data_IF_545841690882
#
_entry.id   IF_545841690882
#
_cell.length_a   1.000
_cell.length_b   1.000
_cell.length_c   1.000
_cell.angle_alpha   90.00
_cell.angle_beta   90.00
_cell.angle_gamma   90.00
#
_symmetry.space_group_name_H-M   'P 1'
#
loop_
_entity.id
_entity.type
_entity.pdbx_description
1 polymer ?
#
# COMPACT_ATOMS: atom_id res chain seq x y z
N UNK A 1 9.21 -2.10 31.55
CA UNK A 1 8.35 -1.09 30.61
C UNK A 1 8.86 -0.47 29.15
N UNK A 2 10.39 -0.10 29.65
CA UNK A 2 11.33 0.12 27.97
C UNK A 2 11.64 -0.50 26.82
N UNK A 3 11.67 -2.46 27.09
CA UNK A 3 12.06 -2.93 26.42
C UNK A 3 10.17 -3.46 25.18
N UNK A 4 9.28 -3.29 26.06
CA UNK A 4 7.98 -3.28 25.78
C UNK A 4 7.86 -2.24 24.89
N UNK A 5 8.08 -0.96 24.79
CA UNK A 5 8.07 0.42 23.93
C UNK A 5 8.79 -0.16 22.89
N UNK A 6 9.61 -0.47 23.13
CA UNK A 6 10.79 -0.81 21.94
C UNK A 6 10.11 -1.37 20.57
N UNK A 7 9.28 -3.06 21.36
CA UNK A 7 8.74 -4.19 20.96
C UNK A 7 8.03 -3.13 20.18
N UNK A 8 6.62 -2.62 20.65
CA UNK A 8 5.36 -2.30 20.24
C UNK A 8 6.18 -1.06 18.64
N UNK A 9 7.18 0.16 18.73
CA UNK A 9 7.47 0.55 18.09
C UNK A 9 8.19 0.09 16.66
N UNK A 10 9.10 -0.92 17.07
CA UNK A 10 9.64 -2.24 16.00
C UNK A 10 8.16 -2.74 15.46
N UNK A 11 7.11 -3.32 15.99
CA UNK A 11 6.20 -3.53 14.87
C UNK A 11 5.65 -3.05 14.27
N UNK A 12 4.98 -1.75 15.11
CA UNK A 12 5.04 -0.79 14.15
C UNK A 12 5.35 -0.30 13.17
N UNK A 13 6.66 -0.08 13.16
CA UNK A 13 7.77 0.18 11.98
C UNK A 13 7.81 -1.06 10.90
N UNK A 14 7.55 -2.39 11.61
CA UNK A 14 7.18 -3.37 10.28
C UNK A 14 6.20 -3.56 10.06
N UNK A 15 5.07 -3.27 10.12
CA UNK A 15 3.17 -2.85 9.56
C UNK A 15 3.55 -1.67 8.49
N UNK A 16 3.92 -0.60 8.93
CA UNK A 16 3.97 0.61 8.06
C UNK A 16 4.93 0.33 6.88
N UNK A 17 6.56 -0.79 6.97
CA UNK A 17 7.44 -0.91 5.92
C UNK A 17 6.41 -2.23 4.82
N UNK A 18 6.14 -3.01 5.86
CA UNK A 18 5.52 -4.04 4.70
C UNK A 18 4.23 -3.19 4.34
N UNK A 19 3.18 -2.17 4.33
CA UNK A 19 2.35 -1.62 3.92
C UNK A 19 3.08 -0.98 2.55
N UNK A 20 3.99 -0.18 3.30
CA UNK A 20 4.63 0.41 1.99
C UNK A 20 5.35 -0.30 1.32
N UNK A 21 5.75 -1.47 1.46
CA UNK A 21 5.98 -2.39 0.26
C UNK A 21 4.73 -3.05 -0.50
N UNK A 22 3.99 -3.15 -0.15
CA UNK A 22 2.55 -4.02 -0.77
C UNK A 22 2.18 -2.87 -1.94
N UNK A 23 2.19 -1.11 -1.23
CA UNK A 23 2.15 0.17 -2.19
C UNK A 23 2.92 0.18 -2.87
N UNK A 24 4.17 0.38 -2.94
CA UNK A 24 4.75 1.18 -3.73
C UNK A 24 4.80 -0.17 -4.63
N UNK A 25 5.54 1.14 -6.55
CA UNK A 25 5.04 0.16 -7.46
C UNK A 25 6.81 -0.91 -7.56
N UNK A 26 6.68 -1.93 -8.13
CA UNK A 26 7.53 -2.61 -8.53
C UNK A 26 7.57 -3.04 -9.89
N UNK A 27 8.86 -3.05 -10.08
CA UNK A 27 9.26 -3.56 -11.89
C UNK A 27 10.02 -5.03 -11.95
N UNK A 28 9.45 -5.51 -12.58
CA UNK A 28 10.04 -7.07 -13.09
C UNK A 28 10.13 -6.97 -14.62
N UNK A 29 11.52 -6.96 -14.96
CA UNK A 29 12.07 -7.44 -16.23
C UNK A 29 11.40 -8.75 -16.82
N UNK A 30 10.65 -9.60 -17.56
CA UNK A 30 10.06 -10.88 -17.89
C UNK A 30 9.81 -11.11 -19.16
N UNK A 31 9.20 -11.78 -19.55
CA UNK A 31 9.32 -12.24 -21.07
C UNK A 31 7.36 -12.85 -20.79
N UNK A 32 6.30 -12.57 -21.78
CA UNK A 32 5.02 -12.91 -21.28
C UNK A 32 4.74 -14.01 -22.46
N UNK A 33 4.54 -15.39 -21.44
CA UNK A 33 4.52 -16.63 -22.17
C UNK A 33 2.96 -16.93 -22.52
N UNK A 34 2.33 -16.44 -21.45
CA UNK A 34 0.81 -16.77 -21.48
C UNK A 34 -0.49 -15.32 -21.02
N UNK A 35 -1.47 -15.44 -21.71
CA UNK A 35 -2.89 -14.83 -21.10
C UNK A 35 -3.76 -15.90 -20.86
N UNK A 36 -4.18 -15.21 -19.67
CA UNK A 36 -5.94 -16.61 -19.55
C UNK A 36 -6.91 -15.59 -18.57
N UNK A 37 -8.17 -16.11 -18.63
CA UNK A 37 -8.70 -15.56 -17.79
C UNK A 37 -9.66 -16.75 -16.88
N UNK A 38 -9.21 -16.62 -15.89
CA UNK A 38 -9.21 -17.58 -15.03
C UNK A 38 -10.36 -17.09 -13.95
N UNK A 39 -11.41 -17.85 -13.16
CA UNK A 39 -12.75 -17.85 -12.73
C UNK A 39 -11.77 -18.15 -11.18
N UNK A 40 -12.09 -17.16 -10.32
CA UNK A 40 -11.06 -17.16 -8.65
C UNK A 40 -12.20 -17.23 -8.09
N UNK A 41 -12.68 -17.93 -6.88
CA UNK A 41 -12.86 -17.29 -5.54
C UNK A 41 -12.46 -16.78 -4.79
N UNK A 42 -13.21 -15.72 -4.28
CA UNK A 42 -12.45 -14.99 -3.26
C UNK A 42 -13.59 -14.89 -2.14
N UNK A 43 -12.65 -15.63 -1.49
CA UNK A 43 -12.83 -15.73 0.06
C UNK A 43 -12.72 -14.10 1.07
N UNK A 44 -13.42 -14.23 1.78
CA UNK A 44 -13.18 -13.57 3.11
C UNK A 44 -11.52 -13.33 3.51
N UNK A 45 -10.64 -13.82 3.22
CA UNK A 45 -9.20 -14.27 3.54
C UNK A 45 -8.48 -13.17 2.45
N UNK A 46 -9.07 -13.43 0.90
CA UNK A 46 -8.11 -12.64 0.42
C UNK A 46 -8.98 -11.28 -0.35
N UNK A 47 -10.08 -11.14 -0.16
CA UNK A 47 -11.09 -10.24 -0.81
C UNK A 47 -10.73 -8.59 -0.53
N UNK A 48 -9.37 -8.67 0.48
CA UNK A 48 -8.54 -6.82 0.67
C UNK A 48 -7.97 -7.00 -0.17
N UNK A 49 -7.52 -8.13 -1.38
CA UNK A 49 -6.18 -8.33 -2.37
C UNK A 49 -6.91 -7.98 -3.61
N UNK A 50 -8.40 -8.07 -3.67
CA UNK A 50 -8.71 -8.08 -5.00
C UNK A 50 -9.65 -6.47 -5.05
N UNK A 51 -9.64 -6.21 -6.31
CA UNK A 51 -10.27 -5.22 -6.91
C UNK A 51 -11.74 -5.36 -6.41
N UNK A 52 -12.82 -4.04 -6.05
CA UNK A 52 -14.07 -4.01 -5.60
C UNK A 52 -14.85 -4.97 -6.57
N UNK A 53 -15.88 -5.38 -6.64
CA UNK A 53 -16.87 -6.42 -7.17
C UNK A 53 -17.41 -4.90 -8.36
N UNK A 54 -17.69 -4.53 -9.21
CA UNK A 54 -17.96 -3.66 -10.04
C UNK A 54 -19.72 -3.78 -9.40
N UNK A 55 -20.19 -2.23 -8.83
CA UNK A 55 -21.45 -2.11 -8.47
C UNK A 55 -22.48 -3.03 -8.71
N UNK A 56 -22.49 -3.03 -10.54
CA UNK A 56 -23.79 -4.06 -10.86
C UNK A 56 -23.97 -4.90 -11.00
N UNK A 57 -23.27 -5.78 -10.09
CA UNK A 57 -24.28 -7.21 -10.41
C UNK A 57 -23.95 -7.80 -8.89
N UNK A 58 -24.89 -7.27 -8.21
CA UNK A 58 -24.83 -7.80 -6.70
C UNK A 58 -24.70 -9.25 -6.08
N UNK A 59 -24.45 -10.23 -7.14
CA UNK A 59 -24.16 -11.53 -7.01
C UNK A 59 -23.27 -12.32 -6.94
N UNK A 60 -22.13 -11.65 -6.95
CA UNK A 60 -20.68 -12.25 -7.72
C UNK A 60 -19.46 -11.84 -6.81
N UNK A 61 -19.75 -12.05 -4.97
CA UNK A 61 -18.82 -11.80 -4.29
C UNK A 61 -18.13 -12.37 -4.15
N UNK A 62 -18.52 -13.75 -4.38
CA UNK A 62 -17.40 -15.53 -4.77
C UNK A 62 -17.20 -16.15 -5.50
N UNK A 63 -17.64 -15.79 -6.86
CA UNK A 63 -16.80 -16.10 -7.93
C UNK A 63 -16.50 -14.72 -8.78
N UNK A 64 -15.54 -14.61 -9.42
CA UNK A 64 -15.21 -13.77 -10.44
C UNK A 64 -14.23 -14.17 -11.60
N UNK A 65 -14.11 -13.56 -12.63
CA UNK A 65 -13.07 -14.03 -13.39
C UNK A 65 -12.27 -12.90 -13.62
N UNK A 66 -10.91 -13.35 -13.38
CA UNK A 66 -9.47 -12.31 -13.13
C UNK A 66 -8.97 -12.95 -14.20
N UNK A 67 -8.25 -11.67 -15.18
CA UNK A 67 -7.15 -11.61 -15.80
C UNK A 67 -6.21 -11.77 -15.41
N UNK A 68 -5.23 -12.86 -16.11
CA UNK A 68 -4.23 -13.37 -15.51
C UNK A 68 -2.66 -13.10 -16.78
N UNK A 69 -1.63 -12.69 -16.19
CA UNK A 69 -0.60 -12.71 -17.35
C UNK A 69 0.58 -13.57 -16.82
N UNK A 70 1.12 -14.63 -17.49
CA UNK A 70 1.77 -15.54 -17.78
C UNK A 70 3.33 -14.98 -17.68
N UNK A 71 4.41 -14.94 -16.69
CA UNK A 71 5.41 -14.63 -17.25
C UNK A 71 6.81 -15.86 -17.32
N UNK A 72 7.57 -15.10 -17.76
CA UNK A 72 9.11 -16.16 -17.68
C UNK A 72 9.91 -15.05 -17.15
N UNK A 73 11.35 -15.54 -16.71
CA UNK A 73 12.47 -14.65 -15.71
C UNK A 73 13.78 -14.86 -16.87
N UNK A 74 14.08 -14.28 -16.90
CA UNK A 74 15.67 -14.05 -17.55
C UNK A 74 16.36 -15.61 -17.45
N UNK A 75 16.38 -15.87 -16.35
CA UNK A 75 17.47 -17.19 -16.27
C UNK A 75 15.94 -18.43 -16.49
N UNK A 76 15.28 -18.24 -17.57
CA UNK A 76 14.53 -19.20 -17.85
C UNK A 76 13.03 -19.98 -17.17
N UNK A 77 13.47 -19.72 -16.02
CA UNK A 77 12.50 -19.85 -14.95
C UNK A 77 11.29 -19.31 -14.87
N UNK A 78 10.09 -20.30 -14.45
CA UNK A 78 8.62 -19.80 -14.45
C UNK A 78 8.55 -18.28 -13.47
N UNK A 79 8.46 -17.30 -14.08
CA UNK A 79 8.06 -15.91 -13.77
C UNK A 79 6.86 -15.84 -13.02
N UNK A 80 6.97 -14.58 -12.46
CA UNK A 80 5.26 -14.42 -11.81
C UNK A 80 4.36 -14.42 -12.31
N UNK A 81 3.22 -15.03 -11.78
CA UNK A 81 2.23 -14.90 -12.54
C UNK A 81 1.26 -13.23 -11.96
N UNK A 82 1.01 -12.30 -12.87
CA UNK A 82 0.70 -11.57 -12.49
C UNK A 82 -1.01 -11.10 -12.62
N UNK A 83 -2.09 -10.56 -11.32
CA UNK A 83 -3.61 -10.25 -12.54
C UNK A 83 -3.34 -8.82 -12.99
N UNK A 84 -4.79 -8.79 -13.52
CA UNK A 84 -4.63 -7.18 -14.29
C UNK A 84 -6.39 -7.04 -14.04
N UNK A 85 -6.39 -6.50 -13.14
CA UNK A 85 -7.72 -5.83 -12.45
C UNK A 85 -7.86 -3.90 -12.56
N UNK A 86 -9.01 -3.82 -12.53
CA UNK A 86 -9.20 -2.32 -12.34
C UNK A 86 -9.44 -1.97 -10.98
N UNK A 87 -8.75 -1.13 -10.94
CA UNK A 87 -8.66 -0.37 -9.17
C UNK A 87 -9.33 0.55 -9.16
N UNK A 88 -9.86 1.65 -9.95
CA UNK A 88 -10.85 2.66 -9.61
C UNK A 88 -10.00 3.81 -8.58
N UNK A 89 -11.01 4.27 -7.75
CA UNK A 89 -10.57 4.92 -7.12
C UNK A 89 -10.37 4.71 -5.77
N UNK A 90 -10.47 3.09 -5.63
CA UNK A 90 -10.41 2.45 -4.34
C UNK A 90 -8.96 2.12 -3.88
N UNK A 91 -8.61 1.75 -2.32
CA UNK A 91 -7.45 1.18 -2.11
C UNK A 91 -6.79 -0.19 -3.15
N UNK A 92 -5.73 -0.07 -3.52
CA UNK A 92 -4.56 0.89 -3.60
C UNK A 92 -4.66 1.81 -4.49
N UNK A 93 -4.24 2.81 -5.07
CA UNK A 93 -4.62 4.50 -5.29
C UNK A 93 -4.09 4.03 -6.81
N UNK A 94 -3.70 3.54 -7.31
CA UNK A 94 -3.26 3.32 -8.81
C UNK A 94 -4.03 4.18 -9.60
N UNK A 95 -5.46 4.38 -9.64
CA UNK A 95 -6.27 5.29 -10.66
C UNK A 95 -6.51 3.78 -11.76
N UNK A 96 -6.49 2.82 -11.84
CA UNK A 96 -6.55 2.12 -12.99
C UNK A 96 -7.64 1.73 -13.31
N UNK A 97 -8.07 2.15 -14.63
CA UNK A 97 -9.47 1.81 -15.26
C UNK A 97 -9.30 1.07 -16.48
N UNK A 98 -8.00 0.46 -17.18
CA UNK A 98 -8.26 0.01 -18.74
C UNK A 98 -7.57 -1.23 -18.39
N UNK A 99 -7.82 -2.23 -17.99
CA UNK A 99 -7.14 -2.99 -17.87
C UNK A 99 -7.64 -4.40 -19.30
N UNK A 100 -8.38 -3.47 -20.01
CA UNK A 100 -8.80 -4.15 -21.03
C UNK A 100 -7.65 -3.73 -22.30
N UNK A 101 -7.00 -2.55 -22.04
CA UNK A 101 -5.94 -2.05 -23.26
C UNK A 101 -4.38 -2.78 -22.54
N UNK A 102 -4.30 -3.02 -21.22
CA UNK A 102 -3.05 -3.30 -20.63
C UNK A 102 -3.17 -4.92 -20.99
N UNK A 103 -4.24 -5.71 -21.15
CA UNK A 103 -4.32 -6.89 -21.55
C UNK A 103 -4.01 -7.24 -23.23
N UNK A 104 -4.39 -6.48 -23.94
CA UNK A 104 -3.91 -6.29 -25.57
C UNK A 104 -2.84 -5.81 -25.71
N UNK A 105 -2.31 -4.72 -24.67
CA UNK A 105 -0.87 -4.82 -24.93
C UNK A 105 0.01 -6.05 -24.52
N UNK A 106 -0.37 -6.56 -23.42
CA UNK A 106 0.42 -8.40 -23.09
C UNK A 106 -0.02 -9.05 -24.00
N UNK A 107 -0.98 -8.90 -24.87
CA UNK A 107 -1.30 -10.04 -25.84
C UNK A 107 -0.06 -9.59 -27.20
N UNK A 108 -0.05 -8.33 -27.44
CA UNK A 108 1.15 -8.26 -28.22
C UNK A 108 2.60 -8.16 -28.32
N UNK A 109 2.84 -8.37 -26.68
CA UNK A 109 4.38 -9.10 -25.87
C UNK A 109 4.18 -10.17 -26.08
N UNK A 110 3.31 -11.42 -25.94
CA UNK A 110 3.36 -12.84 -25.92
C UNK A 110 4.77 -13.44 -26.98
N UNK A 111 6.09 -13.65 -26.33
CA UNK A 111 6.76 -14.44 -27.15
C UNK A 111 7.45 -15.85 -26.52
N UNK A 112 8.13 -16.14 -27.30
CA UNK A 112 8.67 -17.67 -26.95
C UNK A 112 10.02 -17.57 -26.51
N UNK A 113 10.55 -18.24 -26.16
CA UNK A 113 12.00 -18.52 -25.63
C UNK A 113 12.84 -18.12 -27.64
N UNK A 114 12.53 -18.43 -28.82
CA UNK A 114 13.28 -18.83 -29.82
C UNK A 114 13.13 -17.00 -30.18
N UNK A 115 12.67 -16.28 -29.75
CA UNK A 115 12.13 -15.27 -30.25
C UNK A 115 11.71 -14.42 -29.13
N UNK A 116 12.58 -14.12 -28.39
CA UNK A 116 11.99 -13.55 -26.78
C UNK A 116 11.66 -12.13 -26.81
N UNK A 117 10.30 -11.39 -26.60
CA UNK A 117 10.38 -9.77 -26.27
C UNK A 117 10.14 -9.82 -24.96
N UNK A 118 11.30 -8.92 -24.14
CA UNK A 118 11.36 -8.79 -22.61
C UNK A 118 10.35 -7.35 -22.92
N UNK A 119 10.02 -7.44 -21.77
CA UNK A 119 9.22 -6.04 -21.45
C UNK A 119 9.35 -5.96 -20.15
N UNK A 120 9.48 -4.71 -19.12
CA UNK A 120 8.70 -4.41 -17.70
C UNK A 120 7.47 -4.36 -17.14
N UNK A 121 7.41 -4.94 -16.54
CA UNK A 121 5.95 -5.03 -15.90
C UNK A 121 6.16 -4.42 -14.31
N UNK A 122 5.20 -2.67 -14.37
CA UNK A 122 5.10 -2.64 -13.21
C UNK A 122 4.17 -2.84 -12.44
N UNK A 123 4.31 -3.20 -11.13
CA UNK A 123 2.70 -4.08 -10.48
C UNK A 123 3.23 -3.57 -9.05
N UNK A 124 2.04 -3.83 -8.39
CA UNK A 124 2.00 -3.70 -7.22
C UNK A 124 1.31 -4.82 -6.55
N UNK A 125 1.75 -5.44 -4.97
CA UNK A 125 0.90 -6.25 -4.28
C UNK A 125 2.37 -7.01 -3.99
N UNK A 126 1.80 -9.09 -3.68
CA UNK A 126 2.48 -9.56 -3.39
C UNK A 126 1.85 -10.73 -3.74
N UNK A 127 2.84 -11.52 -4.30
CA UNK A 127 2.66 -13.01 -4.69
C UNK A 127 2.32 -14.01 -3.59
N UNK A 128 1.40 -15.02 -3.01
CA UNK A 128 0.58 -15.40 -1.60
C UNK A 128 0.12 -16.79 -2.73
N UNK A 129 1.14 -17.17 -2.98
CA UNK A 129 0.44 -18.90 -3.68
C UNK A 129 -0.70 -19.13 -2.29
N UNK A 130 -0.36 -19.19 -1.37
CA UNK A 130 -1.31 -20.14 -0.54
C UNK A 130 -2.47 -19.51 -0.07
N UNK A 131 -2.93 -18.32 -0.58
CA UNK A 131 -4.54 -17.44 -0.20
C UNK A 131 -4.57 -16.98 -1.86
N UNK A 132 -4.07 -17.84 -3.08
CA UNK A 132 -3.83 -17.41 -4.62
C UNK A 132 -4.54 -16.13 -4.67
N UNK A 133 -3.21 -14.98 -3.94
CA UNK A 133 -2.95 -13.87 -4.33
C UNK A 133 -2.02 -13.55 -5.54
N UNK A 134 -2.27 -12.57 -6.07
CA UNK A 134 -1.51 -12.34 -7.58
C UNK A 134 -1.42 -10.63 -7.05
N UNK A 135 0.29 -10.29 -7.50
CA UNK A 135 0.56 -8.96 -7.54
C UNK A 135 -0.30 -8.28 -8.83
N UNK A 136 -0.78 -7.02 -9.23
CA UNK A 136 -1.64 -6.24 -10.09
C UNK A 136 -0.43 -5.58 -10.99
N UNK A 137 -0.67 -6.00 -11.80
CA UNK A 137 0.03 -5.00 -13.11
C UNK A 137 -0.78 -3.93 -13.39
N UNK A 138 -0.30 -2.82 -13.41
CA UNK A 138 -0.39 -1.50 -13.70
C UNK A 138 -0.05 -0.78 -15.23
N UNK A 139 1.36 -1.10 -15.03
CA UNK A 139 1.66 -0.97 -16.60
C UNK A 139 3.15 -2.22 -17.51
N UNK A 140 2.65 -1.82 -18.95
CA UNK A 140 3.87 -3.18 -19.45
C UNK A 140 4.65 -1.75 -20.54
N UNK A 141 5.81 -2.13 -20.56
CA UNK A 141 6.60 -1.62 -21.13
C UNK A 141 7.45 -1.97 -21.92
N UNK A 142 7.90 -2.23 -23.43
CA UNK A 142 9.19 -3.17 -24.29
C UNK A 142 10.52 -2.38 -23.47
N UNK A 143 11.23 -3.56 -23.38
CA UNK A 143 12.33 -2.96 -22.63
C UNK A 143 13.61 -3.44 -23.72
N UNK A 144 14.81 -3.09 -24.13
CA UNK A 144 15.94 -3.81 -25.18
C UNK A 144 16.63 -5.05 -24.93
N UNK A 145 16.46 -5.80 -23.01
CA UNK A 145 16.92 -6.62 -22.87
C UNK A 145 16.63 -7.13 -21.76
N UNK A 146 16.82 -8.59 -21.36
CA UNK A 146 16.67 -8.86 -19.36
C UNK A 146 17.07 -8.05 -18.65
N UNK A 147 18.65 -7.18 -19.18
CA UNK A 147 20.04 -6.85 -18.11
C UNK A 147 19.01 -5.46 -18.13
N UNK A 148 17.94 -4.64 -18.19
CA UNK A 148 17.32 -3.59 -18.12
C UNK A 148 16.65 -3.38 -16.76
N UNK A 149 17.63 -2.12 -15.88
CA UNK A 149 17.07 -1.74 -14.92
C UNK A 149 16.71 -0.33 -14.85
N UNK A 150 15.77 0.04 -14.51
CA UNK A 150 15.22 1.08 -13.95
C UNK A 150 15.46 2.14 -12.66
N UNK A 151 15.78 3.27 -12.32
CA UNK A 151 16.02 3.47 -10.77
C UNK A 151 14.50 4.02 -10.58
N UNK A 152 13.90 3.50 -9.56
CA UNK A 152 12.69 3.65 -9.06
C UNK A 152 12.57 5.10 -8.37
N UNK A 153 12.64 6.46 -9.61
CA UNK A 153 12.16 7.56 -9.47
C UNK A 153 10.52 7.84 -8.45
N UNK A 154 9.75 7.06 -8.74
CA UNK A 154 8.30 7.30 -8.20
C UNK A 154 8.32 6.59 -6.77
N UNK A 155 8.93 6.04 -6.30
CA UNK A 155 8.81 5.57 -5.33
C UNK A 155 9.83 6.30 -4.18
N UNK A 156 10.51 6.91 -4.76
CA UNK A 156 11.58 7.92 -4.36
C UNK A 156 10.94 9.50 -3.76
N UNK A 157 10.30 10.03 -4.70
CA UNK A 157 9.21 10.74 -4.63
C UNK A 157 8.03 10.93 -3.95
N UNK A 158 7.20 9.24 -3.82
CA UNK A 158 6.31 9.13 -3.24
C UNK A 158 6.74 8.89 -1.25
N UNK A 159 8.18 8.60 -1.02
CA UNK A 159 8.68 8.37 0.17
C UNK A 159 9.17 9.68 1.01
N UNK A 160 9.77 10.36 -0.20
CA UNK A 160 10.20 11.91 0.30
C UNK A 160 9.07 13.09 0.82
N UNK A 161 7.55 12.59 -0.48
CA UNK A 161 6.44 13.27 0.23
C UNK A 161 5.85 12.98 1.44
N UNK A 162 5.72 11.66 1.59
CA UNK A 162 5.12 10.83 2.98
C UNK A 162 5.96 11.59 4.20
N UNK A 163 7.60 11.51 4.17
CA UNK A 163 8.54 11.62 4.89
C UNK A 163 8.08 13.32 5.23
N UNK A 164 8.23 14.23 4.24
CA UNK A 164 7.62 15.57 4.31
C UNK A 164 6.37 15.92 5.06
N UNK A 165 5.10 14.93 4.62
CA UNK A 165 4.06 15.08 5.18
C UNK A 165 4.21 15.05 6.90
N UNK A 166 4.50 13.51 7.16
CA UNK A 166 5.52 13.25 8.43
C UNK A 166 5.91 14.56 9.42
N UNK A 167 7.02 14.80 8.80
CA UNK A 167 7.19 16.22 9.37
C UNK A 167 7.04 17.54 9.74
N UNK A 168 5.81 17.90 8.63
CA UNK A 168 5.05 18.84 8.88
C UNK A 168 3.77 18.23 9.62
N UNK A 169 2.77 17.03 9.53
CA UNK A 169 1.90 16.51 10.59
C UNK A 169 2.46 16.28 12.20
N UNK A 170 3.52 16.13 12.66
CA UNK A 170 4.11 16.42 14.07
C UNK A 170 4.71 17.59 14.19
N UNK A 171 4.99 18.94 13.22
CA UNK A 171 5.38 20.32 13.47
C UNK A 171 3.94 21.15 13.61
N UNK A 172 2.57 20.53 13.03
CA UNK A 172 1.07 20.89 13.46
C UNK A 172 0.91 20.45 14.60
N UNK A 173 1.33 19.40 15.26
CA UNK A 173 0.48 18.79 16.12
C UNK A 173 1.67 19.79 17.39
N UNK A 174 2.38 19.78 17.36
CA UNK A 174 3.55 20.66 17.97
C UNK A 174 3.46 21.94 18.79
N UNK A 175 2.36 22.66 17.78
CA UNK A 175 2.02 23.96 17.56
C UNK A 175 0.86 23.61 18.54
N UNK A 176 0.26 22.55 18.04
CA UNK A 176 -1.29 22.77 18.06
C UNK A 176 -1.35 22.52 20.36
N UNK A 177 -0.03 21.33 20.23
CA UNK A 177 0.10 21.56 21.80
C UNK A 177 0.37 22.62 22.33
N UNK A 178 1.45 23.57 21.80
CA UNK A 178 1.91 24.67 22.82
C UNK A 178 0.82 25.80 22.46
N UNK A 179 0.32 26.07 21.80
CA UNK A 179 -0.69 26.93 21.56
C UNK A 179 -2.25 26.86 21.96
N UNK A 180 -2.34 25.46 22.19
CA UNK A 180 -4.27 25.07 22.36
C UNK A 180 -4.18 24.10 23.97
N UNK A 181 -3.05 23.07 24.16
CA UNK A 181 -3.07 22.48 25.15
C UNK A 181 -2.56 22.92 26.45
N UNK A 182 -1.45 23.89 26.05
CA UNK A 182 -0.46 24.02 27.37
C UNK A 182 -0.91 25.34 27.79
N UNK A 183 -1.84 26.24 27.35
CA UNK A 183 -2.55 26.97 28.26
C UNK A 183 -3.70 26.56 28.72
N UNK A 184 -4.80 25.65 28.05
CA UNK A 184 -5.47 24.88 28.96
C UNK A 184 -5.54 24.45 29.88
N UNK A 185 -4.27 23.84 29.74
CA UNK A 185 -3.71 22.96 31.17
C UNK A 185 -2.99 24.20 32.44
N UNK A 186 -3.23 24.92 31.81
CA UNK A 186 -2.22 25.87 32.64
C UNK A 186 -3.55 26.56 33.40
N UNK A 187 -4.73 27.07 32.84
CA UNK A 187 -5.75 27.78 33.40
C UNK A 187 -6.56 26.67 34.60
N UNK A 188 -6.43 25.40 33.93
CA UNK A 188 -7.26 24.87 34.86
C UNK A 188 -6.69 24.43 36.46
N UNK A 189 -4.62 24.41 35.91
CA UNK A 189 -4.25 24.22 37.51
C UNK A 189 -4.54 25.59 38.18
N UNK A 190 -4.40 26.74 37.85
CA UNK A 190 -4.56 27.86 38.10
C UNK A 190 -5.91 27.97 39.20
N UNK A 191 -6.91 27.51 38.49
CA UNK A 191 -8.60 27.29 39.09
C UNK A 191 -8.57 26.38 40.46
N UNK A 192 -7.78 25.09 39.97
CA UNK A 192 -7.41 24.22 40.91
C UNK A 192 -6.58 24.59 42.23
N UNK A 193 -5.49 25.18 42.22
CA UNK A 193 -4.88 25.88 43.28
C UNK A 193 -5.71 27.13 43.68
N UNK A 194 -6.46 28.19 43.28
CA UNK A 194 -7.17 28.87 43.95
C UNK A 194 -8.04 28.21 44.38
N UNK A 195 -8.56 27.25 44.16
CA UNK A 195 -9.84 26.62 44.88
C UNK A 195 -9.16 25.43 46.30
N UNK A 196 -8.30 25.07 45.84
CA UNK A 196 -7.25 24.22 46.99
C UNK A 196 -6.97 25.52 48.18
N UNK A 197 -6.17 26.60 47.46
CA UNK A 197 -5.63 28.03 48.77
C UNK A 197 -7.25 28.50 49.21
N UNK A 198 -8.33 28.49 48.31
CA UNK A 198 -9.51 28.98 49.30
C UNK A 198 -10.04 28.13 50.00
N UNK A 199 -10.23 26.67 50.02
CA UNK A 199 -10.52 25.81 50.89
C UNK A 199 -9.66 25.35 52.24
N UNK A 200 -8.06 25.87 51.85
CA UNK A 200 -7.27 25.77 53.30
C UNK A 200 -7.53 27.53 53.74
N UNK A 201 -7.89 27.95 53.36
CA UNK A 201 -8.19 29.27 54.38
C UNK A 201 -9.67 29.31 55.04
N UNK A 202 -10.26 28.68 54.71
CA UNK A 202 -12.09 28.30 55.34
C UNK A 202 -11.29 27.07 56.67
N UNK A 203 -10.78 26.27 56.34
CA UNK A 203 -10.34 25.23 57.13
C UNK A 203 -9.29 25.56 58.32
N UNK A 204 -8.62 26.27 57.76
CA UNK A 204 -7.12 26.65 58.51
C UNK A 204 -6.58 27.77 59.55
N UNK A 205 -8.16 27.60 59.83
CA UNK A 205 -8.57 28.95 60.96
C UNK A 205 -8.96 28.71 62.07
N UNK A 206 -8.07 27.54 63.23
CA UNK A 206 -8.07 27.38 64.51
C UNK A 206 -6.79 26.79 64.75
N UNK A 207 -6.09 27.87 65.34
CA UNK A 207 -5.23 27.72 66.54
C UNK A 207 -4.52 29.22 66.91
#
# INVERSE_FOLDING_TARGET
MRKIKWAIWGLLALIVAGVLHYNLPQHDVVRITGLDNRQTTVSWINTYFYASPDSGTADSTTNRYVRLIYTANPDGSTGTVFRNEDTGWVWPPYFKYDSSSLQAAAANYQSTDAAPKWVRITHYGWRIPILSIYPNAVHIAAVSGPQDTSFPWLNVIILGLLAFAVVLARRMWLQFWERVVDPAVAEVQEARDRTRGWIARLFGRKS
#
